data_IF_149253074917
#
_entry.id   IF_149253074917
#
_cell.length_a   1.000
_cell.length_b   1.000
_cell.length_c   1.000
_cell.angle_alpha   90.00
_cell.angle_beta   90.00
_cell.angle_gamma   90.00
#
_symmetry.space_group_name_H-M   'P 1'
#
loop_
_entity.id
_entity.type
_entity.pdbx_description
1 polymer ?
#
# COMPACT_ATOMS: atom_id res chain seq x y z
N UNK A 1 -9.36 -7.30 -21.34
CA UNK A 1 -8.51 -6.42 -21.16
C UNK A 1 -8.82 -7.33 -19.14
N UNK A 2 -7.98 -8.08 -18.41
CA UNK A 2 -8.00 -8.86 -17.12
C UNK A 2 -9.07 -7.45 -16.10
N UNK A 3 -9.73 -8.65 -15.54
CA UNK A 3 -10.42 -7.43 -14.48
C UNK A 3 -9.84 -6.99 -13.11
N UNK A 4 -9.91 -6.39 -12.84
CA UNK A 4 -9.15 -5.75 -11.61
C UNK A 4 -9.53 -6.85 -10.02
N UNK A 5 -8.15 -7.60 -10.11
CA UNK A 5 -8.30 -8.79 -8.73
C UNK A 5 -8.48 -7.84 -7.55
N UNK A 6 -9.36 -8.49 -6.69
CA UNK A 6 -10.31 -8.14 -5.48
C UNK A 6 -10.44 -9.67 -4.96
N UNK A 7 -10.88 -9.51 -3.63
CA UNK A 7 -10.77 -10.21 -2.42
C UNK A 7 -12.28 -10.92 -2.45
N UNK A 8 -13.16 -10.82 -3.41
CA UNK A 8 -14.69 -11.12 -3.39
C UNK A 8 -14.45 -12.10 -4.74
N UNK A 9 -13.66 -12.45 -5.86
CA UNK A 9 -13.23 -12.95 -6.84
C UNK A 9 -13.09 -14.95 -6.37
N UNK A 10 -14.21 -15.49 -7.41
CA UNK A 10 -14.19 -16.98 -7.43
C UNK A 10 -12.61 -17.23 -8.33
N UNK A 11 -12.52 -18.12 -7.80
CA UNK A 11 -11.67 -19.21 -8.61
C UNK A 11 -11.16 -19.27 -9.98
N UNK A 12 -12.72 -19.26 -10.38
CA UNK A 12 -13.22 -19.16 -12.38
C UNK A 12 -12.67 -18.03 -12.84
N UNK A 13 -12.65 -16.73 -12.44
CA UNK A 13 -12.01 -15.39 -12.07
C UNK A 13 -10.91 -14.91 -12.01
N UNK A 14 -9.98 -16.23 -11.41
CA UNK A 14 -8.77 -15.60 -11.86
C UNK A 14 -7.56 -15.96 -12.73
N UNK A 15 -6.48 -14.92 -12.55
CA UNK A 15 -6.04 -15.05 -13.81
C UNK A 15 -5.34 -16.66 -13.90
N UNK A 16 -4.40 -17.05 -15.51
CA UNK A 16 -3.97 -18.26 -15.24
C UNK A 16 -2.86 -18.23 -14.75
N UNK A 17 -2.38 -19.41 -13.51
CA UNK A 17 -1.64 -19.50 -12.84
C UNK A 17 -1.26 -18.10 -11.72
N UNK A 18 -2.19 -17.01 -11.65
CA UNK A 18 -2.27 -15.98 -10.41
C UNK A 18 -1.19 -14.56 -11.33
N UNK A 19 -0.55 -14.59 -13.01
CA UNK A 19 -0.03 -14.03 -13.59
C UNK A 19 -0.74 -12.31 -13.13
N UNK A 20 -0.19 -11.74 -12.91
CA UNK A 20 -0.21 -10.28 -12.77
C UNK A 20 -0.05 -9.47 -14.49
N UNK A 21 -1.13 -8.60 -14.78
CA UNK A 21 -1.10 -8.17 -16.20
C UNK A 21 -1.45 -6.68 -16.05
N UNK A 22 -1.25 -6.18 -15.24
CA UNK A 22 -1.40 -4.80 -14.99
C UNK A 22 -0.02 -4.25 -13.65
N UNK A 23 0.68 -3.84 -14.01
CA UNK A 23 1.96 -2.87 -13.21
C UNK A 23 1.13 -1.69 -12.00
N UNK A 24 2.16 -2.09 -10.95
CA UNK A 24 1.77 -0.65 -9.88
C UNK A 24 0.37 -1.49 -9.42
N UNK A 25 -0.07 -2.35 -9.30
CA UNK A 25 -1.64 -2.86 -9.02
C UNK A 25 -1.50 -3.00 -7.54
N UNK A 26 -0.10 -3.43 -6.59
CA UNK A 26 -0.10 -3.08 -5.41
C UNK A 26 -0.70 -1.96 -4.49
N UNK A 27 -0.91 -0.60 -5.80
CA UNK A 27 -1.26 0.20 -4.93
C UNK A 27 -3.57 -0.32 -4.53
N UNK A 28 -4.10 -1.30 -5.13
CA UNK A 28 -4.83 -1.89 -4.86
C UNK A 28 -5.02 -2.43 -3.61
N UNK A 29 -4.17 -2.71 -3.06
CA UNK A 29 -3.99 -3.67 -1.79
C UNK A 29 -3.92 -2.96 -0.93
N UNK A 30 -5.02 -2.93 0.12
CA UNK A 30 -5.04 -1.95 1.46
C UNK A 30 -4.28 -2.53 2.70
N UNK A 31 -3.40 -2.41 3.10
CA UNK A 31 -2.91 -2.98 4.05
C UNK A 31 -3.30 -1.99 5.54
N UNK A 32 -3.96 -0.93 5.77
CA UNK A 32 -4.34 -0.03 6.88
C UNK A 32 -5.07 -0.85 7.79
N UNK A 33 -5.48 -1.61 7.09
CA UNK A 33 -6.40 -3.06 8.42
C UNK A 33 -5.37 -3.57 9.38
N UNK A 34 -3.92 -3.92 9.00
CA UNK A 34 -2.60 -4.13 9.71
C UNK A 34 -2.59 -3.54 11.16
N UNK A 35 -2.96 -2.40 11.07
CA UNK A 35 -2.52 -1.35 12.34
C UNK A 35 -3.31 -1.77 13.36
N UNK A 36 -2.53 -2.01 14.87
CA UNK A 36 -2.78 -2.27 15.90
C UNK A 36 -2.64 -0.68 16.65
N UNK A 37 -1.58 0.44 16.40
CA UNK A 37 -1.41 1.39 16.69
C UNK A 37 -0.68 2.27 15.14
N UNK A 38 -0.64 3.77 15.42
CA UNK A 38 -0.14 4.54 13.73
C UNK A 38 0.40 5.47 14.60
N UNK A 39 1.57 5.60 14.01
CA UNK A 39 2.08 7.45 14.13
C UNK A 39 1.44 8.68 14.56
N UNK A 40 1.69 9.35 15.40
CA UNK A 40 1.35 10.71 15.39
C UNK A 40 1.99 11.88 15.04
N UNK A 41 1.65 12.27 13.95
CA UNK A 41 2.94 13.84 13.54
C UNK A 41 2.83 14.85 14.34
N UNK A 42 3.73 15.33 15.14
CA UNK A 42 3.74 16.22 16.04
C UNK A 42 4.35 17.51 15.24
N UNK A 43 3.52 18.69 14.58
CA UNK A 43 4.52 19.46 13.33
C UNK A 43 5.16 20.18 13.99
N UNK A 44 4.62 20.93 15.44
CA UNK A 44 5.75 21.62 16.48
C UNK A 44 6.79 21.22 16.71
N UNK A 45 7.33 19.90 16.60
CA UNK A 45 8.48 19.30 16.93
C UNK A 45 9.43 18.77 15.59
N UNK A 46 8.74 18.91 14.53
CA UNK A 46 9.49 18.28 13.41
C UNK A 46 10.72 19.42 12.61
N UNK A 47 11.86 18.89 12.60
CA UNK A 47 12.67 19.47 12.11
C UNK A 47 12.77 19.17 10.39
N UNK A 48 12.25 18.83 9.64
CA UNK A 48 12.17 18.44 8.34
C UNK A 48 13.37 17.52 8.29
N UNK A 49 13.79 16.40 9.07
CA UNK A 49 14.98 16.25 8.32
C UNK A 49 14.70 14.89 7.55
N UNK A 50 13.72 14.03 7.38
CA UNK A 50 13.47 13.13 6.28
C UNK A 50 13.72 11.86 6.86
N UNK A 51 14.16 11.74 8.21
CA UNK A 51 14.27 10.15 8.54
C UNK A 51 13.24 9.34 8.22
N UNK A 52 12.37 10.06 8.63
CA UNK A 52 10.58 9.19 8.84
C UNK A 52 10.42 8.18 7.82
N UNK A 53 10.42 9.26 6.46
CA UNK A 53 10.25 8.33 5.27
C UNK A 53 11.34 7.33 4.35
N UNK A 54 12.74 7.42 4.43
CA UNK A 54 13.38 6.53 3.80
C UNK A 54 13.25 5.21 4.73
N UNK A 55 12.86 5.18 6.26
CA UNK A 55 12.90 3.79 6.57
C UNK A 55 11.60 3.54 7.01
N UNK A 56 10.63 4.09 6.38
CA UNK A 56 9.07 3.23 6.25
C UNK A 56 9.31 2.40 5.30
N UNK A 57 8.71 1.00 5.62
CA UNK A 57 8.81 -0.39 4.98
C UNK A 57 7.87 -0.11 3.39
N UNK A 58 6.80 0.48 3.91
CA UNK A 58 5.46 0.59 3.20
C UNK A 58 5.08 1.66 2.79
N UNK A 59 6.18 2.78 2.38
CA UNK A 59 5.96 3.90 1.65
C UNK A 59 5.17 4.79 2.33
N UNK A 60 4.62 4.67 3.32
CA UNK A 60 3.18 5.77 3.60
C UNK A 60 3.23 7.05 3.92
N UNK A 61 4.46 7.59 4.20
CA UNK A 61 4.57 8.88 4.50
C UNK A 61 4.80 9.82 3.33
N UNK A 62 4.03 10.45 2.82
CA UNK A 62 4.21 11.20 1.81
C UNK A 62 5.06 12.48 1.97
N UNK A 63 6.11 12.68 1.11
CA UNK A 63 7.12 14.01 0.76
C UNK A 63 6.14 14.58 -0.69
N UNK A 64 6.42 15.80 -0.25
CA UNK A 64 5.57 16.76 -1.33
C UNK A 64 6.63 18.15 -0.80
#
# INVERSE_FOLDING_TARGET
MAKEMNETMTWKELTAGGTIHTAGNAENFKTGDWRVNKPIFKEDKCIQCLLCAPVCPDTSIPVK
#
